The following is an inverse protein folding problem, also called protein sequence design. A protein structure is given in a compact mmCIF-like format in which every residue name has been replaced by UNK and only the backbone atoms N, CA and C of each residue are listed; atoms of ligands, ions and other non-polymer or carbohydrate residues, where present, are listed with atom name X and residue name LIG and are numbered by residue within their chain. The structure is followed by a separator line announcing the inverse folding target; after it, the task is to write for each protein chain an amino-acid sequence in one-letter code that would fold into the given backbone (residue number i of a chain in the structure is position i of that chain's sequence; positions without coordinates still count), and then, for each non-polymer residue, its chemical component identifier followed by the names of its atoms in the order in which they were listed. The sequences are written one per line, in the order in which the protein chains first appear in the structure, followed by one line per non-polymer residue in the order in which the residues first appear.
data_IF_074809372707
#
_entry.id   IF_074809372707
#
_cell.length_a   1.000
_cell.length_b   1.000
_cell.length_c   1.000
_cell.angle_alpha   90.00
_cell.angle_beta   90.00
_cell.angle_gamma   90.00
#
_symmetry.space_group_name_H-M   'P 1'
#
loop_
_entity.id
_entity.type
_entity.pdbx_description
1 polymer ?
#
# COMPACT_ATOMS: atom_id res chain seq x y z
N UNK A 1 10.82 19.65 29.22
CA UNK A 1 10.66 19.57 28.91
C UNK A 1 10.36 19.59 28.13
N UNK A 2 10.44 18.84 28.44
CA UNK A 2 9.50 19.09 27.25
C UNK A 2 8.86 19.19 26.20
N UNK A 3 9.02 19.29 26.45
CA UNK A 3 8.82 19.11 25.75
C UNK A 3 8.73 18.96 24.74
N UNK A 4 8.34 19.23 24.53
CA UNK A 4 8.11 19.17 23.19
C UNK A 4 7.65 18.34 22.65
N UNK A 5 7.68 18.51 22.65
CA UNK A 5 7.44 18.42 21.47
C UNK A 5 6.75 17.95 21.56
N UNK A 6 7.18 18.03 21.54
CA UNK A 6 6.53 17.92 20.56
C UNK A 6 6.56 18.33 20.10
N UNK A 7 6.36 18.65 20.23
CA UNK A 7 6.24 19.20 19.30
C UNK A 7 6.39 18.85 18.38
N UNK A 8 6.53 19.08 18.02
CA UNK A 8 6.96 18.78 16.96
C UNK A 8 6.68 17.85 16.10
N UNK A 9 6.07 17.39 16.53
CA UNK A 9 6.41 16.91 15.75
C UNK A 9 4.73 16.40 15.24
N UNK A 10 4.09 16.98 16.45
CA UNK A 10 3.07 17.15 15.68
C UNK A 10 2.73 17.68 14.77
N UNK A 11 3.44 18.35 14.43
CA UNK A 11 3.01 19.22 13.52
C UNK A 11 3.11 18.54 12.09
N UNK A 12 3.75 17.47 12.38
CA UNK A 12 3.40 16.83 10.92
C UNK A 12 2.78 16.19 10.65
N UNK A 13 1.21 15.86 11.62
CA UNK A 13 0.51 15.55 11.31
C UNK A 13 -0.28 16.83 10.70
N UNK A 14 -0.39 17.27 10.76
CA UNK A 14 -1.12 18.19 10.20
C UNK A 14 -0.84 17.69 8.84
N UNK A 15 0.29 17.94 8.14
CA UNK A 15 1.13 17.75 7.01
C UNK A 15 -0.14 16.56 6.18
N UNK A 16 -0.09 15.74 7.43
CA UNK A 16 -1.29 14.46 6.39
C UNK A 16 -2.92 15.13 5.71
N UNK A 17 -3.12 15.64 6.03
CA UNK A 17 -4.05 16.74 4.99
C UNK A 17 -4.06 16.16 3.69
N UNK A 18 -4.88 15.39 3.55
CA UNK A 18 -4.11 14.62 1.50
C UNK A 18 -3.23 13.94 1.12
N UNK A 19 -2.66 13.67 1.97
CA UNK A 19 -1.80 13.26 1.79
C UNK A 19 -1.48 11.69 1.56
N UNK A 20 -0.47 11.02 0.73
CA UNK A 20 -0.37 9.66 0.73
C UNK A 20 0.28 9.68 2.03
N UNK A 21 -0.16 8.48 2.64
CA UNK A 21 0.72 7.84 4.01
C UNK A 21 1.54 6.48 3.38
N UNK A 22 2.82 6.65 4.26
CA UNK A 22 4.14 6.07 3.72
C UNK A 22 4.05 4.39 4.65
N UNK A 23 4.22 3.41 3.91
CA UNK A 23 4.45 2.23 4.40
C UNK A 23 5.12 1.14 3.87
N UNK A 24 5.15 0.36 4.72
CA UNK A 24 6.54 -0.42 3.57
C UNK A 24 6.12 -2.15 5.27
N UNK A 25 6.73 -2.86 3.95
CA UNK A 25 6.55 -4.93 4.73
C UNK A 25 6.63 -5.47 3.77
N UNK A 26 6.43 -7.12 4.18
CA UNK A 26 6.82 -8.11 3.24
C UNK A 26 5.13 -8.39 2.39
N UNK A 27 5.53 -8.56 1.35
CA UNK A 27 4.14 -9.16 0.93
C UNK A 27 3.85 -10.54 1.30
N UNK A 28 2.38 -10.88 1.60
CA UNK A 28 2.15 -11.67 2.53
C UNK A 28 1.20 -12.87 1.60
N UNK A 29 0.64 -11.94 0.81
CA UNK A 29 -0.74 -12.54 0.03
C UNK A 29 -0.63 -11.51 -1.36
N UNK A 30 -1.27 -12.20 -2.09
CA UNK A 30 -1.67 -11.54 -3.32
C UNK A 30 -3.08 -12.11 -4.06
N UNK A 31 -3.52 -11.07 -4.71
CA UNK A 31 -5.30 -11.51 -5.04
C UNK A 31 -4.93 -10.68 -6.52
N UNK A 32 -5.83 -11.26 -7.63
CA UNK A 32 -6.20 -10.55 -9.16
C UNK A 32 -7.19 -10.42 -9.23
N UNK A 33 -7.89 -9.48 -8.95
CA UNK A 33 -9.48 -9.14 -9.10
C UNK A 33 -9.47 -9.05 -10.46
N UNK A 34 -10.99 -8.15 -10.72
CA UNK A 34 -12.06 -7.80 -11.98
C UNK A 34 -10.92 -6.32 -12.09
N UNK A 35 -10.49 -6.10 -11.22
CA UNK A 35 -10.19 -4.22 -11.46
C UNK A 35 -9.16 -4.25 -11.14
N UNK A 36 -8.71 -4.62 -10.15
CA UNK A 36 -7.44 -4.22 -9.20
C UNK A 36 -6.66 -5.76 -8.93
N UNK A 37 -5.39 -5.36 -8.88
CA UNK A 37 -4.48 -6.55 -8.48
C UNK A 37 -4.30 -6.16 -6.87
N UNK A 38 -4.00 -7.12 -5.76
CA UNK A 38 -4.34 -6.55 -4.45
C UNK A 38 -3.31 -7.68 -3.94
N UNK A 39 -2.86 -6.70 -2.81
CA UNK A 39 -1.92 -7.52 -2.14
C UNK A 39 -1.88 -7.30 -0.70
N UNK A 40 -1.33 -7.83 0.41
CA UNK A 40 -1.29 -7.59 1.96
C UNK A 40 -0.35 -8.06 2.19
N UNK A 41 0.39 -7.09 3.20
CA UNK A 41 1.74 -7.04 3.98
C UNK A 41 1.40 -8.61 5.29
N UNK A 42 2.80 -8.97 5.84
CA UNK A 42 2.63 -9.60 6.97
C UNK A 42 2.10 -8.48 8.31
N UNK A 43 1.29 -9.50 8.82
CA UNK A 43 1.57 -8.66 10.43
C UNK A 43 0.20 -7.41 10.40
N UNK A 44 -0.56 -7.43 8.80
CA UNK A 44 -1.64 -6.31 8.95
C UNK A 44 -2.80 -6.98 8.04
N UNK A 45 -3.84 -6.80 8.45
CA UNK A 45 -5.17 -7.66 7.66
C UNK A 45 -5.58 -6.85 6.80
N UNK A 46 -4.77 -5.34 6.24
CA UNK A 46 -5.40 -4.36 5.29
C UNK A 46 -5.10 -4.89 3.93
N UNK A 47 -5.64 -5.37 2.91
CA UNK A 47 -5.33 -5.33 1.45
C UNK A 47 -5.16 -3.69 0.89
N UNK A 48 -4.39 -3.69 0.19
CA UNK A 48 -4.02 -2.62 -0.82
C UNK A 48 -4.34 -2.82 -2.68
N UNK A 49 -4.42 -1.79 -3.43
CA UNK A 49 -4.59 -2.22 -4.19
C UNK A 49 -3.80 -1.60 -5.65
N UNK A 50 -3.46 -1.93 -6.78
CA UNK A 50 -2.70 -1.39 -7.61
C UNK A 50 -3.97 -1.19 -8.88
N UNK A 51 -4.85 -0.58 -9.82
CA UNK A 51 -5.74 -0.38 -10.74
C UNK A 51 -5.30 -1.22 -11.51
N UNK A 52 -5.87 -2.00 -12.35
CA UNK A 52 -5.75 -2.68 -13.46
C UNK A 52 -5.53 -2.01 -14.91
N UNK A 53 -5.33 -1.23 -14.74
CA UNK A 53 -5.05 0.33 -16.17
C UNK A 53 -4.12 0.43 -16.54
N UNK A 54 -3.74 1.16 -17.75
CA UNK A 54 -3.15 1.45 -18.49
C UNK A 54 -1.92 0.15 -18.80
N UNK A 55 -0.64 0.06 -19.30
CA UNK A 55 0.39 -0.66 -19.43
C UNK A 55 1.59 -1.42 -18.19
N UNK A 56 1.30 -0.01 -17.45
CA UNK A 56 2.49 0.00 -15.91
C UNK A 56 2.11 -0.93 -15.03
N UNK A 57 0.71 -1.42 -14.90
CA UNK A 57 0.37 -2.13 -13.56
C UNK A 57 0.84 -3.82 -13.63
N UNK A 58 0.62 -4.15 -14.97
CA UNK A 58 1.76 -5.35 -15.02
C UNK A 58 2.86 -5.38 -14.86
N UNK A 59 3.38 -4.60 -14.70
CA UNK A 59 5.09 -4.51 -14.46
C UNK A 59 5.21 -4.63 -12.63
N UNK A 60 3.75 -3.78 -12.30
CA UNK A 60 3.91 -3.49 -10.76
C UNK A 60 3.75 -4.86 -10.11
N UNK A 61 2.36 -5.05 -10.39
CA UNK A 61 1.92 -6.22 -10.03
C UNK A 61 2.54 -7.79 -9.80
N UNK A 62 4.27 -7.41 -11.29
CA UNK A 62 4.91 -8.63 -11.67
C UNK A 62 5.62 -8.64 -10.27
N UNK A 63 6.13 -7.36 -10.09
CA UNK A 63 7.01 -6.58 -9.12
C UNK A 63 6.69 -7.13 -7.72
N UNK A 64 5.84 -7.17 -7.22
CA UNK A 64 4.80 -7.19 -5.79
C UNK A 64 4.86 -8.53 -5.89
N UNK A 65 4.82 -9.90 -6.49
CA UNK A 65 4.85 -10.92 -6.85
C UNK A 65 5.85 -11.73 -6.40
N UNK A 66 6.91 -10.98 -7.29
CA UNK A 66 8.44 -11.57 -7.28
C UNK A 66 9.19 -11.13 -5.94
N UNK A 67 8.68 -9.95 -5.17
CA UNK A 67 9.00 -9.63 -3.94
C UNK A 67 8.49 -10.65 -2.56
N UNK A 68 6.99 -11.10 -3.05
CA UNK A 68 6.67 -12.21 -2.43
C UNK A 68 7.26 -13.05 -2.28
N UNK A 69 7.79 -13.77 -3.37
CA UNK A 69 8.80 -14.84 -3.30
C UNK A 69 9.98 -14.74 -2.53
N UNK A 70 10.40 -13.79 -3.07
CA UNK A 70 11.54 -13.55 -2.01
C UNK A 70 11.71 -13.00 -1.06
N UNK A 71 11.13 -12.43 -0.48
CA UNK A 71 10.84 -11.60 0.75
C UNK A 71 11.03 -10.41 0.75
N UNK A 72 11.73 -9.68 -0.60
CA UNK A 72 11.79 -8.14 0.32
C UNK A 72 10.94 -7.36 0.69
N UNK A 73 11.47 -6.10 1.21
CA UNK A 73 10.33 -5.32 1.44
C UNK A 73 10.16 -4.44 0.47
N UNK A 74 8.75 -4.08 0.53
CA UNK A 74 8.29 -3.00 -0.60
C UNK A 74 7.89 -1.72 0.51
N UNK A 75 7.85 -1.02 -0.50
CA UNK A 75 7.09 0.83 0.17
C UNK A 75 6.59 1.33 -1.07
N UNK A 76 5.43 2.01 -0.04
CA UNK A 76 4.56 2.68 -1.15
C UNK A 76 3.89 3.59 -0.15
N UNK A 77 2.90 4.59 -0.80
CA UNK A 77 2.46 5.33 -0.07
C UNK A 77 0.52 5.00 -0.72
N UNK A 78 -0.32 5.36 0.54
CA UNK A 78 -1.50 4.86 0.64
C UNK A 78 -2.22 6.22 0.22
N UNK A 79 -2.90 6.06 -1.14
CA UNK A 79 -3.93 7.19 -1.53
C UNK A 79 -5.04 7.88 -1.10
N UNK A 80 -5.92 8.37 -0.99
CA UNK A 80 -7.24 8.27 -0.31
C UNK A 80 -8.60 7.94 -1.59
N UNK A 81 -7.84 7.21 -2.80
CA UNK A 81 -8.56 6.41 -3.64
C UNK A 81 -8.83 5.12 -3.55
N UNK A 82 -10.00 4.26 -3.33
CA UNK A 82 -10.28 3.20 -3.24
C UNK A 82 -10.58 2.32 -4.79
N UNK A 83 -10.03 1.25 -4.73
CA UNK A 83 -10.63 0.80 -5.97
C UNK A 83 -11.78 -0.64 -5.44
N UNK A 84 -12.33 -0.59 -5.89
CA UNK A 84 -13.51 -1.53 -5.59
C UNK A 84 -13.91 -2.81 -5.85
N UNK A 85 -13.63 -3.91 -5.53
CA UNK A 85 -13.60 -5.53 -5.97
C UNK A 85 -14.29 -5.95 -5.17
N UNK A 86 -14.47 -7.58 -5.52
CA UNK A 86 -14.29 -8.73 -4.75
C UNK A 86 -13.60 -9.15 -3.91
N UNK A 87 -13.81 -9.20 -2.60
CA UNK A 87 -13.17 -9.51 -1.16
C UNK A 87 -12.25 -10.69 -1.83
N UNK A 88 -10.54 -10.43 -1.70
CA UNK A 88 -9.95 -11.95 -1.22
C UNK A 88 -10.66 -12.65 -0.78
N UNK A 89 -11.32 -12.28 0.61
CA UNK A 89 -11.33 -12.62 1.67
C UNK A 89 -12.78 -13.30 1.36
N UNK A 90 -13.68 -12.99 0.28
CA UNK A 90 -15.15 -13.73 0.30
C UNK A 90 -16.01 -12.27 0.82
N UNK A 91 -17.24 -12.41 0.57
CA UNK A 91 -18.04 -11.08 1.04
C UNK A 91 -18.55 -10.25 0.40
N UNK A 92 -18.06 -10.21 -1.19
CA UNK A 92 -18.60 -9.02 -2.05
C UNK A 92 -17.85 -8.36 -2.51
N UNK A 93 -17.92 -7.21 -2.82
CA UNK A 93 -16.88 -5.97 -3.31
C UNK A 93 -16.77 -4.95 -2.14
N UNK A 94 -15.63 -4.69 -2.06
CA UNK A 94 -15.01 -3.95 -0.42
C UNK A 94 -14.03 -2.85 -1.23
N UNK A 95 -13.93 -1.55 -0.68
CA UNK A 95 -13.59 -0.66 -0.88
C UNK A 95 -11.70 -1.03 -0.71
N UNK A 96 -10.75 -0.79 -1.25
CA UNK A 96 -9.70 -0.95 -0.73
C UNK A 96 -8.61 0.22 -1.56
N UNK A 97 -7.45 0.73 -0.73
CA UNK A 97 -6.85 1.51 -1.13
C UNK A 97 -6.30 1.55 -1.67
N UNK A 98 -6.08 2.66 -3.13
CA UNK A 98 -4.95 2.26 -4.04
C UNK A 98 -3.77 2.82 -3.48
N UNK A 99 -2.58 2.55 -3.86
CA UNK A 99 -1.22 2.57 -3.90
C UNK A 99 -0.41 3.54 -4.94
N UNK A 100 0.57 4.29 -4.71
CA UNK A 100 1.82 4.68 -5.59
C UNK A 100 2.70 4.88 -4.94
N UNK A 101 3.50 5.17 -5.79
CA UNK A 101 5.22 5.31 -5.54
C UNK A 101 5.55 4.05 -4.89
N UNK A 102 5.15 3.21 -5.60
CA UNK A 102 5.99 1.77 -5.43
C UNK A 102 7.33 1.70 -5.73
N UNK A 103 7.92 0.80 -4.27
CA UNK A 103 9.37 0.80 -4.80
C UNK A 103 9.58 -0.64 -3.98
N UNK A 104 10.49 -0.96 -4.34
CA UNK A 104 11.42 -2.35 -4.06
C UNK A 104 12.82 -2.45 -4.29
N UNK A 105 13.64 -2.48 -3.21
CA UNK A 105 13.14 -2.57 -1.57
C UNK A 105 12.67 -1.16 -1.61
N UNK A 106 12.11 -1.20 -0.05
CA UNK A 106 11.62 0.25 -0.02
C UNK A 106 12.72 0.92 0.30
N UNK A 107 12.42 2.47 0.32
CA UNK A 107 12.86 3.45 0.45
C UNK A 107 13.19 4.31 1.89
N UNK A 108 14.23 5.24 2.26
CA UNK A 108 14.34 5.48 3.26
C UNK A 108 13.02 6.61 3.56
N UNK A 109 12.39 5.86 5.02
CA UNK A 109 11.13 6.86 4.65
C UNK A 109 9.72 6.31 4.53
N UNK A 110 10.01 5.24 4.03
CA UNK A 110 8.60 4.60 3.72
C UNK A 110 8.20 3.54 4.83
#
# INVERSE_FOLDING_TARGET
MKRVFIASASIVAILGIGQAQATNGVVSATHAGLFCYEFKLSGSPNWYAIPMIGTGYAMQASDIASARVTGKTIGFNITSTNCSDSSPDGGGAVPVPVVQSLSIPALPGQ
#
